data_IF_245197055775
#
_entry.id   IF_245197055775
#
_cell.length_a   1.000
_cell.length_b   1.000
_cell.length_c   1.000
_cell.angle_alpha   90.00
_cell.angle_beta   90.00
_cell.angle_gamma   90.00
#
_symmetry.space_group_name_H-M   'P 1'
#
loop_
_entity.id
_entity.type
_entity.pdbx_description
1 polymer ?
#
# COMPACT_ATOMS: atom_id res chain seq x y z
N UNK A 1 30.62 -25.30 1.39
CA UNK A 1 29.75 -24.52 2.37
C UNK A 1 29.59 -26.13 3.36
N UNK A 2 30.15 -25.62 4.48
CA UNK A 2 29.52 -26.71 5.19
C UNK A 2 27.83 -27.20 5.29
N UNK A 3 27.65 -28.60 5.51
CA UNK A 3 26.36 -28.52 5.55
C UNK A 3 26.06 -28.66 7.00
N UNK A 4 25.37 -27.85 7.54
CA UNK A 4 24.82 -27.68 8.95
C UNK A 4 23.19 -28.09 8.43
N UNK A 5 23.32 -29.32 9.21
CA UNK A 5 22.09 -30.11 8.64
C UNK A 5 21.66 -30.80 10.28
N UNK A 6 20.43 -30.38 10.84
CA UNK A 6 19.43 -30.64 11.58
C UNK A 6 18.44 -31.93 11.04
N UNK A 7 17.64 -32.36 12.36
CA UNK A 7 16.75 -32.94 12.06
C UNK A 7 15.25 -32.88 12.25
N UNK A 8 14.13 -32.56 11.90
CA UNK A 8 12.89 -32.52 12.18
C UNK A 8 12.44 -32.96 13.33
N UNK A 9 12.30 -32.22 14.71
CA UNK A 9 11.52 -33.14 15.66
C UNK A 9 9.97 -33.08 16.29
N UNK A 10 9.50 -31.59 16.18
CA UNK A 10 8.08 -31.12 16.54
C UNK A 10 7.42 -30.26 14.95
N UNK A 11 6.47 -30.96 14.95
CA UNK A 11 5.30 -30.08 13.63
C UNK A 11 4.28 -29.73 14.71
N UNK A 12 3.99 -28.08 14.64
CA UNK A 12 2.59 -27.51 15.46
C UNK A 12 2.18 -26.88 14.38
N UNK A 13 0.79 -27.01 12.94
CA UNK A 13 0.63 -26.28 12.19
C UNK A 13 2.11 -25.54 11.07
N UNK A 14 2.16 -24.51 11.60
CA UNK A 14 3.08 -23.34 10.64
C UNK A 14 4.81 -23.43 11.75
N UNK A 15 4.77 -23.80 12.71
CA UNK A 15 5.56 -23.81 13.68
C UNK A 15 6.39 -25.51 13.74
N UNK A 16 7.45 -25.21 13.79
CA UNK A 16 8.39 -26.47 13.49
C UNK A 16 9.48 -26.32 14.20
N UNK A 17 9.86 -27.74 14.76
CA UNK A 17 11.13 -27.53 16.10
C UNK A 17 12.28 -28.77 15.70
N UNK A 18 13.47 -27.95 15.14
CA UNK A 18 14.18 -28.74 14.67
C UNK A 18 15.55 -28.96 15.70
N UNK A 19 16.22 -29.57 15.38
CA UNK A 19 17.31 -30.26 16.22
C UNK A 19 18.52 -30.57 15.79
N UNK A 20 19.52 -29.31 15.94
CA UNK A 20 20.63 -28.97 15.24
C UNK A 20 21.97 -29.52 16.82
N UNK A 21 21.70 -30.23 17.84
CA UNK A 21 22.68 -30.40 18.92
C UNK A 21 23.50 -31.40 18.01
N UNK A 22 23.75 -32.22 17.08
CA UNK A 22 24.69 -32.73 16.79
C UNK A 22 25.36 -32.23 15.05
N UNK A 23 24.76 -30.52 14.81
CA UNK A 23 25.63 -29.86 13.79
C UNK A 23 26.67 -28.79 14.39
N UNK A 24 27.73 -28.48 13.61
CA UNK A 24 28.69 -27.62 14.30
C UNK A 24 28.26 -26.18 14.23
N UNK A 25 27.29 -25.84 14.00
CA UNK A 25 26.78 -24.47 14.74
C UNK A 25 25.03 -24.26 14.93
N UNK A 26 24.72 -23.92 15.76
CA UNK A 26 23.34 -23.53 15.63
C UNK A 26 23.10 -22.09 14.51
N UNK A 27 21.84 -22.73 13.84
CA UNK A 27 21.24 -21.43 13.00
C UNK A 27 20.86 -20.53 13.33
N UNK A 28 21.57 -19.33 12.99
CA UNK A 28 21.33 -17.70 13.56
C UNK A 28 19.56 -17.41 13.26
N UNK A 29 19.17 -16.51 14.57
CA UNK A 29 17.60 -15.91 14.22
C UNK A 29 17.80 -15.61 13.23
N UNK A 30 16.24 -15.69 12.47
CA UNK A 30 15.93 -15.56 10.96
C UNK A 30 16.47 -16.07 10.27
N UNK A 31 17.12 -17.01 10.22
CA UNK A 31 18.31 -17.68 8.83
C UNK A 31 17.04 -18.60 8.63
N UNK A 32 17.11 -18.54 7.23
CA UNK A 32 16.16 -19.83 6.08
C UNK A 32 16.61 -21.21 6.07
N UNK A 33 15.87 -22.26 6.92
CA UNK A 33 16.32 -23.47 6.82
C UNK A 33 15.21 -24.22 6.03
N UNK A 34 15.82 -25.39 5.28
CA UNK A 34 15.59 -25.73 3.62
C UNK A 34 15.04 -27.29 4.21
N UNK A 35 14.03 -27.48 3.96
CA UNK A 35 13.13 -29.15 3.99
C UNK A 35 12.99 -29.29 2.91
N UNK A 36 13.86 -30.84 1.93
CA UNK A 36 13.38 -31.32 1.01
C UNK A 36 12.57 -32.46 1.43
N UNK A 37 11.13 -32.48 1.00
CA UNK A 37 10.54 -33.63 1.11
C UNK A 37 10.11 -34.22 -0.30
N UNK A 38 8.78 -35.28 -0.06
CA UNK A 38 7.96 -35.27 -1.42
C UNK A 38 6.50 -35.82 -0.82
N UNK A 39 5.60 -35.22 -1.76
CA UNK A 39 4.25 -35.31 -1.71
C UNK A 39 3.72 -35.42 -2.77
N UNK A 40 2.89 -36.12 -3.19
CA UNK A 40 1.70 -37.00 -4.17
C UNK A 40 3.06 -37.22 -5.34
N UNK A 41 4.39 -37.70 -4.87
CA UNK A 41 5.09 -38.16 -6.10
C UNK A 41 5.98 -36.92 -6.69
N UNK A 42 5.57 -35.64 -6.37
CA UNK A 42 6.23 -34.04 -6.57
C UNK A 42 7.23 -34.07 -5.53
N UNK A 43 8.56 -33.85 -5.86
CA UNK A 43 9.45 -32.88 -4.76
C UNK A 43 9.29 -31.91 -4.38
N UNK A 44 9.22 -31.44 -3.37
CA UNK A 44 8.97 -29.86 -2.78
C UNK A 44 10.02 -29.50 -1.79
N UNK A 45 10.78 -28.51 -1.86
CA UNK A 45 11.33 -27.79 -0.72
C UNK A 45 10.62 -26.84 -0.03
N UNK A 46 10.07 -27.34 1.57
CA UNK A 46 9.73 -26.16 2.12
C UNK A 46 11.31 -25.26 2.65
N UNK A 47 10.32 -23.41 3.07
CA UNK A 47 11.40 -22.73 3.51
C UNK A 47 10.93 -22.37 5.05
N UNK A 48 11.67 -23.00 5.79
CA UNK A 48 11.25 -22.00 7.37
C UNK A 48 12.29 -21.18 7.71
N UNK A 49 11.92 -20.22 8.72
CA UNK A 49 12.30 -19.13 9.54
C UNK A 49 12.42 -19.11 10.89
N UNK A 50 13.57 -19.51 11.13
CA UNK A 50 14.21 -19.72 12.84
C UNK A 50 13.53 -18.34 12.88
N UNK A 51 12.75 -18.10 14.54
CA UNK A 51 12.26 -17.49 15.18
C UNK A 51 13.21 -16.99 17.01
N UNK A 52 13.11 -18.84 17.17
CA UNK A 52 13.89 -18.53 18.43
C UNK A 52 14.90 -20.02 18.88
N UNK A 53 15.59 -19.78 19.65
CA UNK A 53 16.83 -21.34 20.01
C UNK A 53 15.38 -21.45 21.49
N UNK A 54 15.84 -22.39 21.46
CA UNK A 54 14.65 -23.11 22.86
C UNK A 54 15.55 -23.80 23.63
N UNK A 55 17.10 -23.88 23.59
CA UNK A 55 17.52 -24.56 24.14
C UNK A 55 18.33 -26.35 23.82
N UNK A 56 19.49 -26.64 24.04
CA UNK A 56 19.36 -28.11 24.01
C UNK A 56 19.95 -28.28 22.50
N UNK A 57 20.32 -27.09 22.03
CA UNK A 57 20.93 -27.20 20.59
C UNK A 57 19.45 -26.96 19.12
N UNK A 58 18.54 -27.39 20.10
CA UNK A 58 16.98 -26.75 18.96
C UNK A 58 16.94 -25.52 18.81
N UNK A 59 16.22 -25.44 17.62
CA UNK A 59 15.29 -24.01 16.71
C UNK A 59 14.09 -24.28 16.35
N UNK A 60 13.39 -23.25 16.64
CA UNK A 60 11.89 -22.96 16.31
C UNK A 60 12.06 -22.55 15.78
N UNK A 61 11.46 -22.61 14.33
CA UNK A 61 10.74 -22.03 13.03
C UNK A 61 9.79 -21.56 12.40
N UNK A 62 9.35 -20.98 11.93
CA UNK A 62 8.35 -20.53 11.08
C UNK A 62 7.82 -21.17 9.53
N UNK A 63 7.10 -21.74 9.17
CA UNK A 63 7.57 -22.24 7.60
C UNK A 63 6.46 -20.70 6.54
N UNK A 64 6.96 -20.99 5.64
CA UNK A 64 6.59 -20.05 4.86
C UNK A 64 5.96 -20.37 3.38
N UNK A 65 5.32 -21.86 3.64
CA UNK A 65 4.28 -22.79 2.94
C UNK A 65 3.75 -23.56 3.61
N UNK A 66 3.25 -24.75 2.80
CA UNK A 66 2.16 -25.69 3.49
C UNK A 66 2.99 -26.41 4.33
N UNK A 67 3.42 -27.19 5.58
CA UNK A 67 3.68 -28.22 6.12
C UNK A 67 3.03 -29.37 6.07
N UNK A 68 2.04 -29.76 5.13
CA UNK A 68 1.57 -30.85 5.05
C UNK A 68 2.62 -31.88 4.27
N UNK A 69 2.70 -33.21 4.86
CA UNK A 69 3.40 -34.04 4.23
C UNK A 69 5.11 -33.95 5.09
N UNK A 70 4.84 -32.98 5.65
CA UNK A 70 6.44 -33.66 6.73
C UNK A 70 6.35 -34.24 7.53
N UNK A 71 7.60 -34.88 7.91
CA UNK A 71 7.56 -35.82 9.24
C UNK A 71 8.47 -35.84 10.44
N UNK A 72 8.29 -35.69 11.51
CA UNK A 72 9.53 -36.05 12.17
C UNK A 72 10.37 -37.22 11.69
N UNK A 73 11.84 -36.46 12.01
CA UNK A 73 13.12 -37.35 11.40
C UNK A 73 13.59 -36.92 10.07
N UNK A 74 12.74 -35.80 9.69
CA UNK A 74 13.13 -35.51 8.17
C UNK A 74 14.67 -34.45 8.56
N UNK A 75 15.79 -34.50 7.35
CA UNK A 75 16.60 -33.36 7.24
C UNK A 75 16.39 -32.37 7.20
N UNK A 76 16.92 -31.78 7.64
CA UNK A 76 16.41 -29.92 8.25
C UNK A 76 18.09 -29.19 7.70
N UNK A 77 17.87 -28.44 6.66
CA UNK A 77 19.53 -27.78 6.15
C UNK A 77 19.25 -26.37 6.56
N UNK A 78 20.21 -25.80 7.28
CA UNK A 78 20.31 -24.40 7.31
C UNK A 78 21.53 -23.86 6.29
N UNK A 79 20.70 -22.72 5.36
CA UNK A 79 21.28 -22.17 4.14
C UNK A 79 22.48 -20.79 4.64
N UNK A 80 22.59 -20.71 5.99
CA UNK A 80 23.48 -20.03 6.26
C UNK A 80 23.21 -18.49 6.51
N UNK A 81 21.95 -18.31 6.06
CA UNK A 81 21.45 -16.96 5.49
C UNK A 81 20.41 -16.40 5.63
N UNK A 82 19.52 -15.65 6.00
CA UNK A 82 17.94 -15.31 5.69
C UNK A 82 17.55 -15.34 4.22
N UNK A 83 16.17 -15.40 4.42
CA UNK A 83 15.42 -15.42 3.52
C UNK A 83 15.85 -13.80 2.48
N UNK A 84 16.25 -14.57 1.13
CA UNK A 84 16.42 -13.41 -0.02
C UNK A 84 15.51 -13.62 -0.97
N UNK A 85 15.39 -12.54 -1.83
CA UNK A 85 14.69 -12.22 -2.79
C UNK A 85 15.55 -11.41 -3.83
N UNK A 86 15.05 -11.53 -5.20
CA UNK A 86 15.64 -10.84 -6.65
C UNK A 86 15.32 -9.51 -6.45
N UNK A 87 16.31 -8.70 -7.07
CA UNK A 87 16.20 -7.35 -7.78
C UNK A 87 16.74 -6.51 -8.08
N UNK A 88 16.52 -6.06 -8.92
CA UNK A 88 16.96 -4.86 -10.27
C UNK A 88 15.36 -5.14 -10.74
N UNK A 89 15.69 -5.32 -12.50
CA UNK A 89 15.33 -4.35 -13.47
C UNK A 89 14.03 -6.04 -13.65
N UNK A 90 14.80 -6.70 -13.28
CA UNK A 90 14.07 -8.30 -13.72
C UNK A 90 12.84 -8.51 -13.38
N UNK A 91 12.43 -7.86 -11.73
CA UNK A 91 11.51 -7.63 -11.04
C UNK A 91 10.12 -7.52 -12.07
N UNK A 92 10.69 -6.41 -12.81
CA UNK A 92 9.33 -5.71 -13.15
C UNK A 92 8.53 -6.58 -14.10
N UNK A 93 7.04 -5.92 -14.31
CA UNK A 93 6.06 -6.71 -15.12
C UNK A 93 5.82 -8.50 -14.51
N UNK A 94 6.64 -8.55 -13.07
CA UNK A 94 6.53 -9.83 -12.70
C UNK A 94 5.79 -10.49 -11.70
N UNK A 95 5.19 -11.22 -11.16
CA UNK A 95 4.89 -11.48 -9.60
C UNK A 95 5.42 -12.79 -9.06
N UNK A 96 5.95 -12.56 -7.96
CA UNK A 96 6.61 -12.98 -7.12
C UNK A 96 5.80 -13.44 -5.46
N UNK A 97 6.07 -14.82 -5.03
CA UNK A 97 5.62 -15.50 -3.74
C UNK A 97 6.54 -14.73 -2.71
N UNK A 98 6.55 -15.18 -1.24
CA UNK A 98 7.34 -14.38 -0.16
C UNK A 98 8.84 -14.83 -0.41
N UNK A 99 8.84 -16.15 -0.97
CA UNK A 99 10.60 -15.82 -1.37
C UNK A 99 11.27 -15.60 -2.52
N UNK A 100 10.66 -14.61 -2.94
CA UNK A 100 11.16 -14.28 -4.55
C UNK A 100 11.12 -14.88 -5.81
N UNK A 101 10.04 -16.14 -5.56
CA UNK A 101 10.33 -17.08 -6.80
C UNK A 101 9.22 -15.94 -7.85
N UNK A 102 9.28 -16.52 -8.64
CA UNK A 102 8.24 -15.64 -9.88
C UNK A 102 6.84 -17.12 -9.70
N UNK A 103 5.94 -16.33 -10.06
CA UNK A 103 4.70 -17.00 -9.53
C UNK A 103 3.80 -17.37 -11.21
N UNK A 104 4.61 -16.75 -12.14
CA UNK A 104 4.07 -15.73 -12.93
C UNK A 104 3.83 -16.53 -14.41
N UNK A 105 4.59 -17.72 -14.23
CA UNK A 105 4.66 -19.15 -15.37
C UNK A 105 5.49 -18.34 -16.52
N UNK A 106 6.07 -17.07 -16.59
CA UNK A 106 6.92 -16.52 -18.07
C UNK A 106 8.33 -17.16 -17.89
N UNK A 107 8.85 -17.88 -17.36
CA UNK A 107 9.96 -18.35 -17.30
C UNK A 107 10.97 -17.73 -16.59
N UNK A 108 11.90 -18.26 -16.85
CA UNK A 108 13.47 -18.04 -15.16
C UNK A 108 13.75 -16.54 -15.19
N UNK A 109 13.81 -15.94 -14.35
CA UNK A 109 14.85 -14.82 -14.22
C UNK A 109 16.03 -14.47 -14.34
N UNK A 110 16.85 -13.38 -15.04
CA UNK A 110 17.76 -13.40 -15.15
C UNK A 110 18.54 -11.40 -14.27
N UNK A 111 18.61 -11.83 -12.84
CA UNK A 111 18.38 -10.58 -12.16
C UNK A 111 20.02 -10.07 -11.65
N UNK A 112 20.20 -8.62 -10.92
CA UNK A 112 20.96 -8.22 -10.70
C UNK A 112 21.75 -8.69 -9.42
N UNK A 113 21.08 -9.38 -8.57
CA UNK A 113 21.22 -10.11 -7.34
C UNK A 113 20.04 -10.77 -6.56
N UNK A 114 20.53 -10.66 -5.51
CA UNK A 114 19.59 -11.74 -4.24
C UNK A 114 19.91 -10.34 -3.35
N UNK A 115 18.88 -9.96 -2.27
CA UNK A 115 19.11 -9.19 -1.08
C UNK A 115 18.41 -9.93 -0.01
N UNK A 116 18.62 -9.70 1.29
CA UNK A 116 17.93 -9.88 2.65
C UNK A 116 16.91 -9.55 2.72
N UNK A 117 15.67 -9.74 2.75
CA UNK A 117 14.48 -9.28 3.44
C UNK A 117 14.60 -8.52 4.93
N UNK A 118 15.54 -9.07 5.73
CA UNK A 118 15.80 -8.56 6.67
C UNK A 118 16.85 -7.41 7.23
N UNK A 119 16.77 -6.71 6.70
CA UNK A 119 17.35 -5.04 6.33
C UNK A 119 16.86 -4.11 7.87
N UNK A 120 18.09 -3.36 8.32
CA UNK A 120 17.45 -2.32 9.24
C UNK A 120 17.17 -0.99 8.15
N UNK A 121 16.50 -0.33 9.16
CA UNK A 121 16.21 1.33 8.41
C UNK A 121 17.82 1.60 7.94
N UNK A 122 17.02 3.07 7.25
CA UNK A 122 18.48 3.95 6.85
C UNK A 122 19.19 4.27 7.79
N UNK A 123 20.08 4.51 8.01
CA UNK A 123 20.76 5.15 9.00
C UNK A 123 20.27 7.18 8.81
N UNK A 124 20.48 7.94 10.24
CA UNK A 124 19.80 9.17 10.04
C UNK A 124 21.13 10.04 9.10
N UNK A 125 22.06 9.90 8.88
CA UNK A 125 22.68 10.21 8.08
C UNK A 125 22.91 10.18 6.67
N UNK A 126 22.14 8.66 6.33
CA UNK A 126 21.26 8.35 4.76
C UNK A 126 19.74 8.83 4.36
N UNK A 127 19.04 9.35 5.80
CA UNK A 127 17.86 10.19 5.16
C UNK A 127 17.78 11.81 4.98
N UNK A 128 17.00 11.73 3.77
CA UNK A 128 16.45 13.08 3.29
C UNK A 128 15.87 13.73 4.90
N UNK A 129 15.85 15.05 4.79
CA UNK A 129 14.94 16.08 5.63
C UNK A 129 14.80 16.90 4.84
N UNK A 130 14.66 16.52 3.60
CA UNK A 130 14.11 17.89 2.48
C UNK A 130 12.19 16.96 2.55
N UNK A 131 11.53 18.22 2.96
CA UNK A 131 10.14 17.98 2.65
C UNK A 131 9.26 18.65 1.60
N UNK A 132 9.56 16.98 0.36
CA UNK A 132 8.98 17.53 -1.15
C UNK A 132 7.36 16.93 -0.94
N UNK A 133 6.16 17.85 -1.61
CA UNK A 133 5.17 17.29 -2.37
C UNK A 133 5.39 16.00 -3.14
N UNK A 134 4.75 15.15 -3.59
CA UNK A 134 4.72 14.56 -3.99
C UNK A 134 3.22 14.29 -4.81
N UNK A 135 3.70 15.36 -6.19
CA UNK A 135 2.11 15.09 -6.89
C UNK A 135 1.65 14.03 -7.75
N UNK A 136 0.32 14.15 -7.44
CA UNK A 136 0.17 12.56 -7.52
C UNK A 136 -0.72 13.35 -9.45
N UNK A 137 -1.59 14.26 -9.52
CA UNK A 137 -2.25 14.71 -10.76
C UNK A 137 -3.71 13.79 -10.37
N UNK A 138 -4.10 13.94 -9.10
CA UNK A 138 -5.29 13.64 -8.86
C UNK A 138 -6.04 14.77 -8.01
N UNK A 139 -6.70 15.43 -8.21
CA UNK A 139 -7.34 17.08 -7.73
C UNK A 139 -7.61 16.85 -6.13
N UNK A 140 -8.66 15.65 -5.66
CA UNK A 140 -8.69 15.62 -4.44
C UNK A 140 -7.39 15.68 -3.50
N UNK A 141 -6.32 14.59 -3.72
CA UNK A 141 -5.70 14.29 -3.31
C UNK A 141 -4.49 15.56 -3.38
N UNK A 142 -4.54 15.78 -3.99
CA UNK A 142 -3.74 16.82 -4.38
C UNK A 142 -3.97 18.24 -3.71
N UNK A 143 -4.83 18.42 -3.55
CA UNK A 143 -5.73 19.89 -2.48
C UNK A 143 -5.84 19.48 -1.30
N UNK A 144 -6.19 18.23 -0.57
CA UNK A 144 -6.86 17.80 0.46
C UNK A 144 -6.09 17.45 0.99
N UNK A 145 -5.17 16.25 0.60
CA UNK A 145 -4.36 15.59 1.34
C UNK A 145 -3.08 15.26 0.76
N UNK A 146 -2.21 16.23 0.42
CA UNK A 146 -1.03 15.93 -0.51
C UNK A 146 -0.09 15.13 -0.03
N UNK A 147 0.75 14.31 -0.43
CA UNK A 147 1.27 13.48 -0.06
C UNK A 147 3.21 13.88 -0.29
N UNK A 148 3.49 13.13 0.89
CA UNK A 148 5.20 13.37 1.01
C UNK A 148 6.07 12.71 0.34
N UNK A 149 6.86 12.99 -0.47
CA UNK A 149 8.09 12.04 -0.82
C UNK A 149 8.86 11.32 0.18
N UNK A 150 8.76 9.65 0.27
CA UNK A 150 9.41 9.34 1.48
C UNK A 150 7.79 9.09 2.42
N UNK A 151 6.48 9.95 2.63
CA UNK A 151 5.52 9.90 3.38
C UNK A 151 5.03 8.37 3.05
N UNK A 152 4.03 7.95 4.50
CA UNK A 152 3.43 6.79 4.87
C UNK A 152 1.97 7.41 4.45
N UNK A 153 1.30 6.72 3.45
CA UNK A 153 -0.71 7.07 3.75
C UNK A 153 -0.59 5.91 4.03
N UNK A 154 -2.25 6.36 4.65
CA UNK A 154 -3.23 5.10 5.15
C UNK A 154 -4.48 5.37 4.08
N UNK A 155 -4.77 4.63 3.12
CA UNK A 155 -5.94 4.45 2.84
C UNK A 155 -6.88 3.76 3.63
N UNK A 156 -8.10 4.40 3.85
CA UNK A 156 -9.34 3.89 4.22
C UNK A 156 -10.61 3.55 3.48
N UNK A 157 -11.28 2.61 3.52
CA UNK A 157 -12.30 2.47 2.70
C UNK A 157 -13.42 0.84 2.48
N UNK A 158 -13.88 0.67 2.73
CA UNK A 158 -14.44 -0.39 2.78
C UNK A 158 -14.12 -0.92 1.14
N UNK A 159 -15.34 -2.37 1.06
CA UNK A 159 -15.26 -2.84 -0.54
C UNK A 159 -15.82 -2.28 -1.42
N UNK A 160 -15.60 -2.05 -2.75
CA UNK A 160 -16.05 -1.46 -3.87
C UNK A 160 -16.23 0.41 -3.94
N UNK A 161 -15.42 1.03 -3.06
CA UNK A 161 -15.25 2.76 -3.89
C UNK A 161 -14.35 2.66 -4.22
N UNK A 162 -13.60 1.71 -5.11
CA UNK A 162 -12.60 2.31 -5.86
C UNK A 162 -11.43 2.50 -5.54
N UNK A 163 -11.01 1.53 -4.69
CA UNK A 163 -9.72 1.57 -4.21
C UNK A 163 -8.57 1.12 -4.98
N UNK A 164 -8.94 -0.19 -5.74
CA UNK A 164 -8.22 -0.33 -6.86
C UNK A 164 -7.74 0.56 -7.72
N UNK A 165 -8.52 1.35 -8.20
CA UNK A 165 -8.79 1.92 -9.44
C UNK A 165 -7.73 3.07 -9.38
N UNK A 166 -8.33 3.59 -8.08
CA UNK A 166 -6.69 5.00 -7.50
C UNK A 166 -5.84 4.53 -7.49
N UNK A 167 -5.37 3.13 -6.79
CA UNK A 167 -3.86 2.60 -6.78
C UNK A 167 -3.10 2.66 -7.88
N UNK A 168 -4.01 2.01 -9.26
CA UNK A 168 -3.83 1.83 -10.42
C UNK A 168 -3.26 3.49 -11.35
N UNK A 169 -4.14 3.95 -10.89
CA UNK A 169 -4.16 5.81 -11.26
C UNK A 169 -2.82 6.29 -11.04
N UNK A 170 -3.03 6.14 -9.18
CA UNK A 170 -1.29 6.53 -9.02
C UNK A 170 -0.18 5.79 -9.55
N UNK A 171 -0.07 4.42 -10.04
CA UNK A 171 0.88 3.61 -10.05
C UNK A 171 1.15 4.41 -12.01
N UNK A 172 0.23 4.59 -12.67
CA UNK A 172 -0.09 5.01 -14.09
C UNK A 172 0.52 6.53 -13.90
N UNK A 173 0.36 7.56 -13.41
CA UNK A 173 0.59 8.54 -12.93
C UNK A 173 1.91 9.23 -12.75
N UNK A 174 2.72 8.03 -11.77
CA UNK A 174 4.02 8.00 -11.35
C UNK A 174 4.66 7.42 -12.26
N UNK A 175 4.30 6.82 -12.95
CA UNK A 175 5.43 6.06 -14.25
C UNK A 175 5.22 7.28 -15.15
N UNK A 176 4.28 7.73 -15.64
CA UNK A 176 4.64 9.02 -16.60
C UNK A 176 4.74 10.09 -16.27
N UNK A 177 4.73 10.80 -15.46
CA UNK A 177 4.69 11.76 -14.78
C UNK A 177 6.55 12.16 -14.23
N UNK A 178 7.30 11.15 -14.00
CA UNK A 178 8.44 11.01 -13.05
C UNK A 178 9.25 9.80 -13.16
N UNK A 179 8.95 8.82 -14.45
CA UNK A 179 9.58 7.78 -14.33
C UNK A 179 10.10 7.14 -13.19
N UNK A 180 8.80 6.59 -12.17
CA UNK A 180 8.99 6.16 -10.83
C UNK A 180 9.16 4.61 -10.94
N UNK A 181 8.79 4.29 -10.28
CA UNK A 181 8.71 2.49 -10.62
C UNK A 181 7.57 2.33 -9.28
N UNK A 182 7.03 1.40 -9.08
CA UNK A 182 6.51 0.75 -8.25
C UNK A 182 5.99 -0.51 -8.02
N UNK A 183 6.69 -0.79 -6.51
CA UNK A 183 6.29 -2.05 -5.78
C UNK A 183 4.69 -2.50 -5.02
N UNK A 184 3.95 -3.26 -5.71
CA UNK A 184 2.80 -4.00 -4.99
C UNK A 184 3.06 -4.90 -4.42
N UNK A 185 2.82 -5.21 -2.76
CA UNK A 185 2.51 -6.01 -1.60
C UNK A 185 1.54 -6.53 -1.48
N UNK A 186 0.63 -8.09 -1.94
CA UNK A 186 -0.78 -7.98 -1.46
C UNK A 186 -0.48 -9.10 0.02
N UNK A 187 -0.63 -8.45 1.01
CA UNK A 187 -0.70 -9.10 2.34
C UNK A 187 -2.07 -9.45 2.71
N UNK A 188 -2.07 -11.01 2.48
CA UNK A 188 -3.53 -11.75 2.56
C UNK A 188 -4.96 -11.28 2.04
N UNK A 189 -4.60 -10.95 1.20
CA UNK A 189 -5.81 -10.77 -0.57
C UNK A 189 -6.10 -11.96 -1.23
N UNK A 190 -7.44 -12.41 -1.54
CA UNK A 190 -7.47 -13.08 -2.14
C UNK A 190 -7.06 -13.21 -3.61
N UNK A 191 -6.84 -14.50 -3.67
CA UNK A 191 -6.28 -14.47 -5.20
C UNK A 191 -6.98 -14.31 -6.24
N UNK A 192 -8.22 -14.63 -6.14
CA UNK A 192 -9.09 -13.78 -7.26
C UNK A 192 -9.08 -11.63 -7.28
N UNK A 193 -8.78 -11.91 -6.35
CA UNK A 193 -8.70 -10.00 -6.37
C UNK A 193 -7.19 -9.27 -7.18
N UNK A 194 -6.15 -10.47 -5.99
CA UNK A 194 -4.66 -10.43 -7.07
C UNK A 194 -4.85 -10.57 -8.86
N UNK A 195 -5.40 -11.49 -8.51
CA UNK A 195 -5.45 -12.09 -10.29
C UNK A 195 -6.22 -10.77 -11.43
N UNK A 196 -7.06 -10.26 -10.73
CA UNK A 196 -8.12 -9.26 -11.46
C UNK A 196 -7.17 -8.18 -11.35
N UNK A 197 -6.18 -7.77 -10.24
CA UNK A 197 -5.21 -6.07 -10.26
C UNK A 197 -4.34 -6.87 -11.57
N UNK A 198 -3.97 -8.05 -11.08
CA UNK A 198 -2.60 -8.27 -12.62
C UNK A 198 -3.29 -7.81 -14.17
N UNK A 199 -4.51 -8.25 -14.55
CA UNK A 199 -5.64 -8.47 -15.40
C UNK A 199 -5.68 -7.05 -15.78
N UNK A 200 -6.03 -5.77 -14.90
CA UNK A 200 -6.16 -4.79 -15.15
C UNK A 200 -5.25 -3.96 -15.68
N UNK A 201 -4.38 -4.32 -14.72
CA UNK A 201 -2.55 -3.47 -14.85
C UNK A 201 -2.36 -3.76 -16.13
N UNK A 202 -2.62 -5.30 -16.78
CA UNK A 202 -2.23 -5.23 -18.47
C UNK A 202 -3.05 -4.46 -19.30
N UNK A 203 -4.35 -4.71 -18.88
CA UNK A 203 -5.49 -3.94 -19.88
C UNK A 203 -4.92 -1.91 -19.85
N UNK A 204 -4.24 -1.74 -18.97
CA UNK A 204 -3.95 -0.48 -18.61
C UNK A 204 -2.99 0.11 -18.89
N UNK A 205 -2.33 -1.15 -19.66
CA UNK A 205 -0.99 -0.77 -20.01
C UNK A 205 0.31 -0.44 -19.23
N UNK A 206 0.23 -0.88 -17.85
CA UNK A 206 0.89 -0.77 -16.79
C UNK A 206 1.91 -1.40 -16.58
N UNK A 207 1.26 -3.04 -16.94
CA UNK A 207 2.26 -4.20 -17.51
C UNK A 207 2.34 -4.70 -18.91
N UNK A 208 3.34 -4.08 -19.58
CA UNK A 208 3.58 -5.12 -20.75
C UNK A 208 4.30 -6.57 -20.77
N UNK A 209 3.02 -7.22 -21.00
CA UNK A 209 3.69 -8.46 -21.64
C UNK A 209 4.54 -8.95 -22.45
N UNK A 210 4.78 -7.88 -23.53
CA UNK A 210 5.78 -8.19 -24.47
C UNK A 210 7.25 -7.81 -24.48
N UNK A 211 6.96 -6.78 -23.90
CA UNK A 211 8.09 -5.81 -23.29
C UNK A 211 8.24 -5.81 -22.31
N UNK A 212 8.96 -6.69 -21.22
CA UNK A 212 9.09 -6.47 -19.51
C UNK A 212 9.46 -5.63 -19.26
N UNK A 213 10.14 -4.96 -19.65
CA UNK A 213 11.42 -4.16 -19.35
C UNK A 213 10.82 -2.61 -19.45
N UNK A 214 9.69 -2.08 -20.04
CA UNK A 214 8.78 -1.56 -19.93
C UNK A 214 7.90 -1.50 -18.56
N UNK A 215 7.73 -2.40 -18.63
CA UNK A 215 6.88 -2.31 -17.25
C UNK A 215 7.53 -1.48 -15.91
N UNK A 216 6.52 -1.04 -14.92
CA UNK A 216 6.58 0.24 -14.23
C UNK A 216 6.49 -0.51 -12.80
N UNK A 217 5.98 -1.74 -12.50
CA UNK A 217 5.45 -2.31 -11.15
C UNK A 217 6.15 -3.70 -11.25
N UNK A 218 6.43 -3.95 -10.20
CA UNK A 218 6.41 -5.47 -9.59
C UNK A 218 5.34 -5.60 -8.66
N UNK A 219 4.93 -6.88 -8.62
CA UNK A 219 3.78 -7.68 -7.89
C UNK A 219 4.58 -8.88 -6.85
N UNK A 220 4.44 -8.43 -5.65
CA UNK A 220 4.78 -9.67 -4.35
C UNK A 220 3.64 -10.01 -3.59
N UNK A 221 3.41 -11.17 -3.98
CA UNK A 221 1.90 -11.80 -3.19
C UNK A 221 2.17 -12.75 -2.10
N UNK A 222 1.53 -12.45 -0.93
CA UNK A 222 1.77 -13.56 0.06
C UNK A 222 -0.33 -13.82 0.35
N UNK A 223 -1.15 -14.92 -0.25
CA UNK A 223 -2.29 -14.28 -0.13
C UNK A 223 -3.11 -15.36 0.99
N UNK A 224 -3.79 -15.00 0.80
CA UNK A 224 -5.24 -15.55 2.01
C UNK A 224 -4.82 -16.72 2.37
N UNK A 225 -5.25 -17.62 1.00
CA UNK A 225 -5.24 -19.03 0.83
C UNK A 225 -3.94 -19.78 1.42
N UNK A 226 -2.62 -19.00 1.19
CA UNK A 226 -1.71 -19.93 1.45
C UNK A 226 -1.62 -19.89 3.21
N UNK A 227 -1.56 -21.17 3.62
CA UNK A 227 -2.47 -21.43 5.21
C UNK A 227 -1.76 -20.92 5.74
N UNK A 228 0.29 -20.96 5.90
CA UNK A 228 1.17 -20.27 7.26
C UNK A 228 1.10 -18.79 7.18
N UNK A 229 0.77 -18.69 8.63
CA UNK A 229 0.84 -16.70 8.56
C UNK A 229 2.50 -16.55 8.35
N UNK A 230 3.37 -17.22 8.49
CA UNK A 230 4.75 -16.85 7.87
C UNK A 230 5.10 -16.10 6.55
N UNK A 231 4.00 -16.43 5.65
CA UNK A 231 4.72 -15.99 4.38
C UNK A 231 3.68 -14.46 4.65
N UNK A 232 2.46 -14.21 4.92
CA UNK A 232 1.80 -13.39 5.41
C UNK A 232 2.40 -12.32 5.80
N UNK A 233 3.26 -12.52 7.15
CA UNK A 233 4.10 -11.87 7.85
C UNK A 233 5.57 -10.85 7.06
N UNK A 234 5.95 -11.92 6.22
CA UNK A 234 7.19 -11.49 5.37
C UNK A 234 6.48 -11.29 3.97
N UNK A 235 5.49 -11.13 3.14
CA UNK A 235 5.61 -10.60 1.65
C UNK A 235 5.81 -9.19 2.36
N UNK A 236 5.56 -8.31 2.69
CA UNK A 236 5.46 -6.61 3.29
C UNK A 236 7.31 -6.30 2.64
N UNK A 237 7.89 -7.00 3.73
CA UNK A 237 9.46 -7.06 3.75
C UNK A 237 9.86 -7.14 2.27
N UNK A 238 9.48 -8.36 1.89
CA UNK A 238 10.34 -9.08 0.54
C UNK A 238 9.41 -7.96 -0.55
N UNK A 239 8.75 -7.04 -0.52
CA UNK A 239 8.21 -6.41 -1.28
C UNK A 239 8.83 -4.88 -1.12
N UNK A 240 9.32 -4.25 -0.28
CA UNK A 240 10.05 -3.61 0.54
C UNK A 240 11.58 -3.82 0.23
N UNK A 241 11.64 -4.81 0.12
CA UNK A 241 13.41 -5.18 -0.36
C UNK A 241 13.28 -4.82 -1.72
N UNK A 242 12.32 -5.23 -2.87
CA UNK A 242 13.08 -4.65 -3.61
C UNK A 242 12.53 -3.18 -4.62
N UNK A 243 11.85 -2.19 -3.77
CA UNK A 243 11.80 -1.33 -3.36
C UNK A 243 13.15 -0.10 -3.14
N UNK A 244 13.66 -0.63 -2.12
CA UNK A 244 14.42 -0.87 -1.38
C UNK A 244 15.74 -0.83 -2.77
N UNK A 245 15.96 -1.73 -3.55
CA UNK A 245 16.98 -1.93 -4.40
C UNK A 245 17.02 -0.66 -5.10
N UNK A 246 15.48 -0.31 -6.30
CA UNK A 246 15.29 0.63 -6.55
C UNK A 246 15.81 1.92 -5.91
N UNK A 247 15.27 2.15 -4.93
CA UNK A 247 15.99 3.42 -4.30
C UNK A 247 17.18 4.21 -3.90
N UNK A 248 18.01 2.38 -3.06
CA UNK A 248 19.33 3.00 -3.03
C UNK A 248 20.81 3.20 -4.06
N UNK A 249 20.01 1.85 -5.29
CA UNK A 249 21.21 1.53 -6.26
C UNK A 249 20.80 2.30 -7.37
N UNK A 250 19.36 2.32 -7.96
CA UNK A 250 18.89 3.00 -9.21
C UNK A 250 18.49 4.36 -9.07
N UNK A 251 18.51 4.96 -7.89
CA UNK A 251 18.23 6.24 -7.55
C UNK A 251 16.90 7.12 -7.86
N UNK A 252 15.81 6.04 -7.58
CA UNK A 252 14.63 6.00 -8.45
C UNK A 252 13.70 6.30 -7.31
N UNK A 253 12.53 7.50 -7.43
CA UNK A 253 11.45 7.55 -6.17
C UNK A 253 10.63 6.26 -6.42
N UNK A 254 10.55 5.39 -5.95
CA UNK A 254 8.90 4.37 -5.28
C UNK A 254 7.90 4.69 -5.05
N UNK A 255 7.22 3.81 -5.31
CA UNK A 255 5.92 3.59 -4.65
C UNK A 255 5.84 2.42 -3.95
N UNK A 256 5.51 1.96 -3.49
CA UNK A 256 4.90 0.90 -2.77
C UNK A 256 3.26 0.71 -1.61
N UNK A 257 3.05 -0.07 -2.38
CA UNK A 257 1.34 -0.39 -2.27
C UNK A 257 1.25 -1.03 -1.46
N UNK A 258 0.92 -1.52 0.29
CA UNK A 258 0.50 -2.65 0.55
C UNK A 258 -1.15 -2.90 1.13
N UNK A 259 -1.46 -3.92 0.48
CA UNK A 259 -2.88 -4.30 0.55
C UNK A 259 -2.53 -5.53 1.27
N UNK A 260 -3.31 -5.89 2.56
CA UNK A 260 -3.85 -5.15 3.31
C UNK A 260 -2.85 -4.94 4.57
N UNK A 261 -2.09 -4.10 4.92
CA UNK A 261 -1.50 -3.89 6.61
C UNK A 261 -1.91 -4.37 7.54
N UNK A 262 -3.02 -4.31 7.71
CA UNK A 262 -3.87 -5.18 8.74
C UNK A 262 -3.58 -6.62 8.74
N UNK A 263 -3.19 -7.07 7.63
CA UNK A 263 -2.65 -8.29 7.44
C UNK A 263 -1.52 -8.97 8.38
N UNK A 264 -1.08 -8.13 8.16
CA UNK A 264 0.44 -8.34 8.31
C UNK A 264 0.99 -8.48 10.55
N UNK A 265 -0.11 -6.91 10.45
CA UNK A 265 -0.50 -7.71 12.15
C UNK A 265 -1.12 -8.70 12.30
N UNK A 266 -1.99 -9.31 11.87
CA UNK A 266 -3.03 -10.34 12.42
C UNK A 266 -2.45 -11.64 12.46
N UNK A 267 -1.20 -11.66 10.96
CA UNK A 267 -0.37 -12.51 10.70
C UNK A 267 0.79 -12.70 11.90
N UNK A 268 1.40 -11.60 12.30
CA UNK A 268 2.31 -11.63 13.33
C UNK A 268 1.64 -11.87 14.94
N UNK A 269 -0.04 -11.83 14.88
CA UNK A 269 -0.53 -12.64 16.52
C UNK A 269 -0.35 -13.77 16.45
N UNK A 270 -0.77 -14.48 14.86
CA UNK A 270 -0.86 -15.95 14.78
C UNK A 270 0.09 -16.48 15.31
N UNK A 271 1.99 -16.17 14.47
CA UNK A 271 3.09 -16.67 14.68
C UNK A 271 3.20 -16.45 16.21
N UNK A 272 3.09 -15.28 16.98
CA UNK A 272 3.59 -14.89 18.01
C UNK A 272 2.29 -15.83 18.77
N UNK A 273 1.18 -16.75 18.83
CA UNK A 273 0.15 -17.53 19.59
C UNK A 273 0.68 -18.90 19.46
N UNK A 274 1.49 -19.06 18.06
CA UNK A 274 2.27 -20.21 17.85
C UNK A 274 3.31 -20.82 18.28
N UNK A 275 4.02 -19.84 18.75
CA UNK A 275 5.61 -19.86 19.05
C UNK A 275 5.38 -19.66 20.88
N UNK A 276 4.23 -19.82 21.75
CA UNK A 276 3.54 -19.76 22.68
C UNK A 276 3.82 -18.19 23.65
N UNK A 277 4.22 -17.18 22.78
CA UNK A 277 4.35 -15.91 23.55
C UNK A 277 3.02 -15.54 24.18
N UNK A 278 2.96 -15.08 25.22
CA UNK A 278 1.46 -14.19 25.81
C UNK A 278 1.82 -13.64 25.39
N UNK A 279 0.16 -12.79 24.92
CA UNK A 279 -0.70 -11.98 24.10
C UNK A 279 -0.75 -11.13 25.26
N UNK A 280 -0.36 -9.77 24.30
CA UNK A 280 -1.03 -7.97 25.19
C UNK A 280 -2.11 -7.72 24.74
N UNK A 281 -2.68 -6.71 24.96
CA UNK A 281 -4.35 -6.39 24.83
C UNK A 281 -5.15 -7.10 23.54
N UNK A 282 -6.03 -7.26 23.59
CA UNK A 282 -6.65 -7.88 22.13
C UNK A 282 -6.33 -9.23 21.72
N UNK A 283 -5.33 -9.83 22.24
CA UNK A 283 -5.03 -11.28 21.98
C UNK A 283 -3.63 -10.52 21.18
N UNK A 284 -3.13 -9.46 20.73
CA UNK A 284 -2.24 -9.34 19.70
C UNK A 284 -0.81 -9.47 20.42
N UNK A 285 0.26 -9.89 19.56
CA UNK A 285 1.30 -9.83 19.81
C UNK A 285 2.25 -8.73 21.02
N UNK A 286 2.84 -9.14 21.71
CA UNK A 286 3.84 -8.57 22.83
C UNK A 286 4.38 -7.15 21.94
N UNK A 287 5.42 -7.70 20.61
CA UNK A 287 5.94 -6.77 20.18
C UNK A 287 5.42 -6.31 18.71
N UNK A 288 3.85 -6.25 18.48
CA UNK A 288 3.65 -5.45 17.62
C UNK A 288 3.98 -4.48 17.42
N UNK A 289 4.53 -3.17 17.98
CA UNK A 289 5.10 -2.41 17.63
C UNK A 289 6.37 -2.48 17.15
N UNK A 290 7.30 -2.60 17.58
CA UNK A 290 8.81 -3.24 17.07
C UNK A 290 8.00 -3.69 15.93
N UNK A 291 7.62 -4.30 15.25
CA UNK A 291 7.40 -5.24 14.15
C UNK A 291 6.70 -4.00 13.27
N UNK A 292 5.70 -3.26 13.93
CA UNK A 292 5.16 -2.62 12.83
C UNK A 292 6.38 -1.33 12.22
N UNK A 293 7.25 -0.65 13.13
CA UNK A 293 8.29 0.29 13.26
C UNK A 293 9.49 -0.54 12.26
N UNK A 294 9.99 -1.68 12.53
CA UNK A 294 10.57 -2.28 11.71
C UNK A 294 10.32 -2.22 9.74
N UNK A 295 9.13 -2.33 9.78
CA UNK A 295 8.62 -2.33 8.10
C UNK A 295 8.77 -0.71 8.11
N UNK A 296 8.24 -0.09 8.57
CA UNK A 296 7.38 1.00 8.32
C UNK A 296 8.87 2.67 8.50
N UNK A 297 9.54 2.28 8.99
CA UNK A 297 10.87 2.87 9.38
C UNK A 297 12.03 2.82 8.37
N UNK A 298 12.22 1.50 7.78
CA UNK A 298 12.35 1.38 6.07
C UNK A 298 11.73 2.18 5.09
N UNK A 299 10.80 2.50 5.19
CA UNK A 299 9.80 3.38 4.49
C UNK A 299 10.30 4.99 4.52
N UNK A 300 10.80 5.45 3.80
CA UNK A 300 11.61 6.64 4.08
C UNK A 300 12.41 7.17 2.63
N UNK A 301 12.46 8.62 2.50
CA UNK A 301 13.25 9.30 1.49
C UNK A 301 14.87 9.37 2.24
N UNK A 302 15.86 8.77 0.91
CA UNK A 302 17.23 8.79 1.15
C UNK A 302 17.55 10.25 0.36
N UNK A 303 18.95 10.17 0.77
CA UNK A 303 19.98 11.02 0.18
C UNK A 303 19.79 10.61 -1.63
N UNK A 304 19.48 9.28 -1.94
CA UNK A 304 19.50 8.31 -3.42
C UNK A 304 18.28 8.43 -3.78
N UNK A 305 17.50 8.54 -3.29
CA UNK A 305 16.00 8.43 -3.74
C UNK A 305 14.94 8.46 -2.96
N UNK A 306 13.58 7.98 -3.11
CA UNK A 306 12.37 8.09 -2.04
C UNK A 306 11.80 6.84 -1.89
N UNK A 307 11.30 6.10 -1.02
CA UNK A 307 9.94 5.13 -1.41
C UNK A 307 8.47 5.70 0.10
N UNK A 308 7.74 6.04 -0.82
CA UNK A 308 6.38 6.65 -0.30
C UNK A 308 5.38 5.10 -0.74
N UNK A 309 4.95 5.26 0.61
CA UNK A 309 4.04 4.12 1.14
C UNK A 309 2.17 4.53 0.64
N UNK A 310 1.83 3.64 -0.01
CA UNK A 310 0.06 3.87 0.29
C UNK A 310 -0.09 2.47 0.89
N UNK A 311 -0.75 2.69 1.88
CA UNK A 311 -0.99 1.00 2.62
C UNK A 311 -2.18 1.32 2.91
N UNK A 312 -3.36 0.22 2.58
CA UNK A 312 -4.59 -0.36 2.73
C UNK A 312 -5.20 -0.56 4.39
N UNK A 313 -5.90 0.41 4.87
CA UNK A 313 -6.08 -0.15 6.48
C UNK A 313 -7.50 -0.75 6.67
N UNK A 314 -7.25 -1.79 7.37
CA UNK A 314 -8.54 -2.39 7.34
C UNK A 314 -8.93 -1.83 8.88
N UNK A 315 -9.92 -1.34 9.28
CA UNK A 315 -10.24 -1.31 10.65
C UNK A 315 -11.52 -2.50 11.23
N UNK A 316 -11.21 -3.32 12.56
CA UNK A 316 -12.10 -3.98 12.85
C UNK A 316 -13.18 -3.42 13.69
N UNK A 317 -14.19 -3.93 13.32
CA UNK A 317 -16.04 -3.25 13.65
C UNK A 317 -15.83 -1.52 13.92
N UNK A 318 -14.78 -1.18 12.81
CA UNK A 318 -14.94 0.41 12.92
C UNK A 318 -14.35 0.87 14.22
N UNK A 319 -13.80 0.38 15.01
CA UNK A 319 -13.30 0.44 16.07
C UNK A 319 -11.02 1.00 16.04
N UNK A 320 -11.40 2.44 15.92
CA UNK A 320 -9.88 3.19 15.38
C UNK A 320 -9.33 3.06 16.55
N UNK A 321 -10.02 2.74 17.93
CA UNK A 321 -8.76 2.22 19.40
C UNK A 321 -7.90 0.85 19.51
N UNK A 322 -8.37 -0.10 18.29
CA UNK A 322 -8.26 -1.80 17.77
C UNK A 322 -6.43 -1.27 18.03
N UNK A 323 -5.74 -1.64 18.69
CA UNK A 323 -4.21 -1.74 18.87
C UNK A 323 -3.48 -1.86 17.57
N UNK A 324 -3.86 -2.50 16.39
CA UNK A 324 -3.36 -2.79 15.18
C UNK A 324 -3.69 -1.41 14.43
N UNK A 325 -4.97 -0.88 14.00
CA UNK A 325 -5.31 0.38 13.27
C UNK A 325 -4.38 1.00 14.50
N UNK A 326 -4.10 1.16 15.60
CA UNK A 326 -3.78 2.59 16.24
C UNK A 326 -2.28 2.27 15.98
N UNK A 327 -1.26 1.82 16.14
CA UNK A 327 0.23 1.28 16.13
C UNK A 327 0.20 1.79 14.31
N UNK A 328 -0.39 1.25 13.31
CA UNK A 328 -0.15 1.88 12.20
C UNK A 328 -0.30 3.17 12.20
N UNK A 329 -1.52 3.63 12.50
CA UNK A 329 -1.95 5.34 12.46
C UNK A 329 -0.67 5.89 12.64
N UNK A 330 0.04 5.65 14.09
CA UNK A 330 1.22 6.44 14.56
C UNK A 330 2.30 7.25 13.46
N UNK A 331 2.24 5.71 12.44
CA UNK A 331 3.50 6.39 11.57
C UNK A 331 2.81 7.25 10.57
N UNK A 332 1.57 7.34 10.27
CA UNK A 332 1.18 7.64 8.98
C UNK A 332 1.01 9.07 8.67
N UNK A 333 1.93 9.83 7.76
CA UNK A 333 1.67 11.08 7.49
C UNK A 333 0.49 11.78 6.71
N UNK A 334 -0.24 11.47 5.98
CA UNK A 334 -1.27 11.73 5.51
C UNK A 334 -2.41 10.20 5.78
N UNK A 335 -3.81 10.39 5.46
CA UNK A 335 -5.01 9.43 5.55
C UNK A 335 -5.77 9.75 4.21
N UNK A 336 -6.19 8.91 3.79
CA UNK A 336 -7.29 8.86 2.16
C UNK A 336 -8.35 8.16 2.88
N UNK A 337 -9.47 8.87 2.90
CA UNK A 337 -10.60 8.40 3.34
C UNK A 337 -11.88 8.31 2.21
N UNK A 338 -12.06 6.98 1.96
CA UNK A 338 -13.06 6.29 0.69
C UNK A 338 -14.39 6.46 0.92
N UNK A 339 -15.36 6.89 0.39
CA UNK A 339 -16.83 6.69 1.57
C UNK A 339 -17.57 6.28 0.52
N UNK A 340 -18.19 5.34 0.93
CA UNK A 340 -19.33 4.36 0.35
C UNK A 340 -20.12 5.64 -0.25
N UNK A 341 -20.79 6.40 0.31
CA UNK A 341 -21.91 7.38 -0.23
C UNK A 341 -21.08 8.32 -1.41
N UNK A 342 -20.31 8.76 -1.66
CA UNK A 342 -19.47 9.09 -2.76
C UNK A 342 -19.76 8.10 -3.67
N UNK A 343 -19.27 6.97 -3.73
CA UNK A 343 -19.16 6.04 -4.97
C UNK A 343 -21.01 5.50 -5.30
N UNK A 344 -21.46 5.30 -3.99
CA UNK A 344 -22.88 5.46 -4.93
C UNK A 344 -23.79 6.81 -5.28
N UNK A 345 -23.08 7.73 -5.20
CA UNK A 345 -23.26 8.98 -5.79
C UNK A 345 -22.94 9.26 -7.24
N UNK A 346 -22.02 7.98 -7.71
CA UNK A 346 -21.27 8.45 -9.07
C UNK A 346 -20.15 9.13 -8.75
N UNK A 347 -19.78 9.78 -7.50
CA UNK A 347 -18.58 10.79 -7.33
C UNK A 347 -16.65 10.18 -7.28
N UNK A 348 -16.28 9.69 -8.28
CA UNK A 348 -14.85 9.24 -8.05
C UNK A 348 -14.22 10.44 -8.82
N UNK A 349 -13.07 10.31 -7.98
CA UNK A 349 -12.52 9.22 -6.61
C UNK A 349 -13.51 9.88 -5.45
N UNK A 350 -13.87 8.56 -5.10
CA UNK A 350 -14.55 8.55 -3.89
C UNK A 350 -13.84 8.93 -2.24
N UNK A 351 -13.66 9.94 -2.67
CA UNK A 351 -12.58 10.44 -1.60
C UNK A 351 -12.94 11.44 -0.65
N UNK A 352 -13.31 11.14 0.40
CA UNK A 352 -14.20 12.09 1.85
C UNK A 352 -13.37 13.26 2.22
N UNK A 353 -13.43 14.82 1.67
CA UNK A 353 -12.56 15.41 1.66
C UNK A 353 -12.24 16.20 2.89
N UNK A 354 -13.36 16.21 3.61
CA UNK A 354 -13.33 16.38 5.44
C UNK A 354 -13.00 15.10 5.84
N UNK A 355 -12.67 14.03 5.82
CA UNK A 355 -12.06 13.17 6.54
C UNK A 355 -10.75 12.73 6.73
N UNK A 356 -10.38 13.37 5.51
CA UNK A 356 -8.95 12.99 4.60
C UNK A 356 -8.08 13.92 4.89
N UNK A 357 -6.82 13.67 5.49
CA UNK A 357 -5.82 14.96 6.36
C UNK A 357 -4.82 14.54 5.71
N UNK A 358 -3.74 15.23 6.26
CA UNK A 358 -1.89 15.58 5.64
C UNK A 358 -1.93 16.04 6.41
N UNK A 359 -0.42 15.74 6.68
CA UNK A 359 0.57 16.84 7.39
C UNK A 359 1.54 17.50 6.71
N UNK A 360 1.21 16.82 5.12
CA UNK A 360 2.07 17.89 4.25
C UNK A 360 0.85 19.57 4.23
N UNK A 361 -0.61 19.25 4.56
CA UNK A 361 -1.23 20.25 4.09
C UNK A 361 -0.83 21.74 5.36
N UNK A 362 0.50 22.26 5.08
CA UNK A 362 0.53 23.60 6.38
C UNK A 362 1.48 24.37 5.13
N UNK A 363 0.72 25.95 5.60
CA UNK A 363 1.61 27.16 4.83
C UNK A 363 3.14 26.92 4.69
N UNK A 364 4.16 26.23 5.16
CA UNK A 364 5.63 26.14 5.30
C UNK A 364 5.55 24.93 3.95
N UNK A 365 4.48 24.23 3.62
CA UNK A 365 4.95 22.62 2.99
C UNK A 365 4.67 23.43 1.48
N UNK A 366 3.14 23.42 1.54
CA UNK A 366 2.46 23.78 0.31
C UNK A 366 2.59 25.07 -0.32
N UNK A 367 2.98 25.77 0.50
CA UNK A 367 2.48 27.83 0.17
C UNK A 367 1.24 27.97 1.05
N UNK A 368 1.13 29.59 0.80
CA UNK A 368 -0.14 30.30 1.79
C UNK A 368 -1.43 29.93 0.64
N UNK A 369 -0.99 30.15 -0.42
CA UNK A 369 -2.44 30.24 -1.41
C UNK A 369 -3.09 28.46 -1.37
N UNK A 370 -2.55 27.63 -1.77
CA UNK A 370 -2.78 26.19 -1.68
C UNK A 370 -3.49 25.69 -0.13
N UNK A 371 -2.86 26.49 0.23
CA UNK A 371 -3.38 25.91 1.81
C UNK A 371 -4.67 27.28 2.41
N UNK A 372 -4.89 28.63 1.74
CA UNK A 372 -5.85 29.04 2.06
C UNK A 372 -6.90 28.26 0.97
N UNK A 373 -6.53 28.07 -0.05
CA UNK A 373 -8.28 27.30 -1.28
C UNK A 373 -8.46 26.07 -0.80
N UNK A 374 -7.52 25.14 -0.08
CA UNK A 374 -7.82 23.77 0.86
C UNK A 374 -8.30 23.95 1.58
N UNK A 375 -8.30 25.18 2.80
CA UNK A 375 -9.08 25.30 3.86
C UNK A 375 -10.30 26.10 3.37
N UNK A 376 -10.87 27.10 2.31
CA UNK A 376 -12.07 27.55 1.90
C UNK A 376 -12.54 26.13 1.18
N UNK A 377 -12.09 25.84 0.67
CA UNK A 377 -13.37 24.19 0.40
C UNK A 377 -13.67 23.62 1.12
N UNK A 378 -12.52 23.03 2.41
CA UNK A 378 -13.26 22.40 3.63
C UNK A 378 -14.31 23.20 4.16
N UNK A 379 -14.02 24.35 4.55
CA UNK A 379 -15.48 25.09 4.99
C UNK A 379 -16.70 25.47 3.91
N UNK A 380 -16.18 25.28 2.83
CA UNK A 380 -17.70 25.18 2.28
C UNK A 380 -17.98 23.94 2.45
N UNK A 381 -17.40 22.90 2.54
CA UNK A 381 -18.14 21.63 2.22
C UNK A 381 -18.70 21.43 3.56
N UNK A 382 -17.79 21.73 4.78
CA UNK A 382 -18.46 21.54 6.35
C UNK A 382 -20.05 22.38 6.17
N UNK A 383 -20.39 23.46 5.70
CA UNK A 383 -21.03 23.99 6.28
C UNK A 383 -22.17 23.57 5.10
N UNK A 384 -21.74 22.93 4.06
CA UNK A 384 -22.76 22.11 3.26
C UNK A 384 -23.50 21.13 4.14
N UNK A 385 -22.52 20.57 4.61
CA UNK A 385 -22.95 19.20 5.23
C UNK A 385 -23.80 19.15 6.46
N UNK A 386 -23.90 20.64 6.95
CA UNK A 386 -24.81 20.99 8.52
C UNK A 386 -25.70 21.34 7.75
N UNK A 387 -25.93 21.95 6.61
CA UNK A 387 -27.15 22.61 6.02
C UNK A 387 -27.93 21.18 5.75
N UNK A 388 -27.30 19.83 5.11
CA UNK A 388 -28.16 19.03 4.86
C UNK A 388 -29.09 18.24 5.44
N UNK A 389 -29.60 18.41 6.93
CA UNK A 389 -30.67 18.04 7.13
C UNK A 389 -31.51 18.89 7.41
N UNK A 390 -30.91 20.49 7.43
CA UNK A 390 -32.15 21.30 7.13
C UNK A 390 -32.71 21.28 5.33
N UNK A 391 -31.97 21.45 4.74
CA UNK A 391 -32.65 21.01 3.42
C UNK A 391 -33.23 20.21 3.14
N UNK A 392 -33.15 18.77 4.12
CA UNK A 392 -34.15 17.69 3.63
C UNK A 392 -35.28 17.63 4.50
N UNK A 393 -35.39 18.67 5.44
CA UNK A 393 -36.58 19.00 5.98
C UNK A 393 -37.51 20.22 5.82
N UNK A 394 -36.96 20.81 5.28
CA UNK A 394 -37.56 22.24 4.81
C UNK A 394 -37.32 22.36 3.42
N UNK A 395 -36.40 22.10 2.91
CA UNK A 395 -36.54 22.20 1.52
C UNK A 395 -35.37 23.65 1.40
N UNK A 396 -34.95 23.76 0.00
CA UNK A 396 -33.82 25.00 0.04
C UNK A 396 -34.53 26.40 0.06
N UNK A 397 -35.85 26.80 -0.33
CA UNK A 397 -36.68 27.98 -0.51
C UNK A 397 -36.74 28.80 1.07
N UNK A 398 -36.44 27.46 1.91
CA UNK A 398 -36.32 28.19 3.57
C UNK A 398 -34.84 28.62 3.81
N UNK A 399 -34.01 28.48 3.17
CA UNK A 399 -32.19 28.85 2.83
C UNK A 399 -32.34 30.37 3.03
N UNK A 400 -30.97 31.05 3.66
CA UNK A 400 -30.92 32.33 3.11
C UNK A 400 -29.91 32.52 1.94
N UNK A 401 -30.38 33.50 1.40
CA UNK A 401 -29.73 33.58 0.13
C UNK A 401 -28.06 33.93 -0.08
N UNK A 402 -27.22 33.37 1.39
CA UNK A 402 -26.15 33.33 1.58
C UNK A 402 -25.92 31.92 1.64
N UNK A 403 -26.51 31.36 2.46
CA UNK A 403 -26.81 29.44 2.15
C UNK A 403 -26.99 29.09 1.22
N UNK A 404 -27.86 29.65 0.45
CA UNK A 404 -28.00 29.07 -1.31
C UNK A 404 -26.86 28.88 -1.76
N UNK A 405 -26.37 30.22 -1.62
CA UNK A 405 -25.00 30.67 -2.51
C UNK A 405 -23.87 29.52 -2.01
N UNK A 406 -23.72 29.54 -0.94
CA UNK A 406 -23.15 27.96 -0.15
C UNK A 406 -23.24 27.05 -0.91
N UNK A 407 -24.60 26.60 -1.02
CA UNK A 407 -24.93 25.22 -1.23
C UNK A 407 -24.63 25.05 -2.99
N UNK A 408 -24.61 26.02 -3.45
CA UNK A 408 -24.54 26.15 -4.91
C UNK A 408 -22.92 25.80 -5.49
N UNK A 409 -22.03 26.36 -3.93
CA UNK A 409 -20.81 26.46 -5.08
C UNK A 409 -20.26 25.03 -4.23
N UNK A 410 -20.79 24.86 -3.30
CA UNK A 410 -20.33 23.41 -2.56
C UNK A 410 -20.66 22.37 -3.62
N UNK A 411 -21.97 21.96 -4.23
CA UNK A 411 -22.12 21.57 -4.84
C UNK A 411 -21.09 21.22 -6.13
N UNK A 412 -21.31 22.31 -6.55
CA UNK A 412 -19.64 22.48 -7.84
C UNK A 412 -18.31 22.33 -7.26
N UNK A 413 -17.82 22.33 -6.31
CA UNK A 413 -16.74 21.78 -5.65
C UNK A 413 -16.81 20.50 -5.53
N UNK A 414 -17.94 19.62 -5.53
CA UNK A 414 -17.57 18.06 -4.71
C UNK A 414 -17.80 17.48 -6.55
N UNK A 415 -18.83 17.96 -6.96
CA UNK A 415 -18.71 17.69 -8.87
C UNK A 415 -16.91 17.86 -9.30
N UNK A 416 -16.45 19.05 -8.82
CA UNK A 416 -15.13 19.45 -9.68
C UNK A 416 -14.01 18.55 -8.88
N UNK A 417 -14.37 17.91 -7.92
CA UNK A 417 -13.50 17.16 -7.08
C UNK A 417 -13.34 15.56 -7.94
N UNK A 418 -14.56 15.36 -8.60
CA UNK A 418 -14.40 14.29 -9.43
C UNK A 418 -13.49 14.52 -10.85
N UNK A 419 -12.64 13.09 -11.09
CA UNK A 419 -11.79 13.16 -11.84
C UNK A 419 -12.11 11.89 -12.87
N UNK A 420 -11.78 12.13 -14.65
CA UNK A 420 -11.36 10.95 -15.16
C UNK A 420 -10.22 10.19 -14.81
N UNK A 421 -10.07 8.98 -14.85
CA UNK A 421 -9.06 8.53 -14.52
C UNK A 421 -8.56 8.07 -15.86
N UNK A 422 -7.26 7.70 -16.30
CA UNK A 422 -6.57 7.00 -17.19
C UNK A 422 -6.73 5.71 -17.30
N UNK A 423 -6.87 5.02 -16.65
CA UNK A 423 -7.09 3.51 -16.10
C UNK A 423 -8.31 2.92 -16.30
N UNK A 424 -9.33 4.34 -16.40
CA UNK A 424 -10.85 4.05 -16.21
C UNK A 424 -11.34 4.25 -17.70
N UNK A 425 -10.75 4.89 -18.66
CA UNK A 425 -10.98 4.86 -20.11
C UNK A 425 -12.01 4.02 -20.34
N UNK A 426 -11.27 2.56 -20.02
CA UNK A 426 -12.14 1.36 -20.99
C UNK A 426 -13.42 1.25 -20.75
N UNK A 427 -13.80 1.69 -19.38
CA UNK A 427 -15.12 0.84 -18.76
C UNK A 427 -16.11 2.36 -18.52
N UNK A 428 -15.40 3.80 -18.53
CA UNK A 428 -16.06 4.92 -18.39
C UNK A 428 -16.69 5.63 -20.16
N UNK A 429 -15.82 5.53 -21.32
CA UNK A 429 -15.51 5.67 -22.39
C UNK A 429 -15.18 7.93 -21.86
N UNK A 430 -14.74 8.05 -21.13
CA UNK A 430 -13.95 9.41 -20.65
C UNK A 430 -12.41 9.50 -20.79
N UNK A 431 -12.16 9.97 -21.82
CA UNK A 431 -10.74 10.56 -21.57
C UNK A 431 -9.97 10.91 -19.97
N UNK A 432 -9.06 9.83 -19.56
CA UNK A 432 -8.31 10.30 -18.81
C UNK A 432 -8.16 11.60 -18.27
N UNK A 433 -7.79 12.25 -17.41
CA UNK A 433 -7.28 13.74 -16.75
C UNK A 433 -6.11 13.81 -16.04
N UNK A 434 -4.69 14.13 -15.92
CA UNK A 434 -3.48 14.47 -15.13
C UNK A 434 -3.90 16.24 -14.89
N UNK A 435 -3.99 16.34 -13.79
CA UNK A 435 -4.34 18.09 -13.40
C UNK A 435 -2.75 18.40 -12.54
N UNK A 436 -2.08 19.02 -12.91
CA UNK A 436 -1.10 19.40 -11.99
C UNK A 436 -1.56 20.60 -11.04
N UNK A 437 -1.10 20.37 -9.86
CA UNK A 437 -1.34 21.30 -8.63
C UNK A 437 -1.68 22.39 -8.86
N UNK A 438 -0.85 23.69 -9.71
CA UNK A 438 -1.09 24.76 -9.79
C UNK A 438 -2.57 24.60 -10.45
N UNK A 439 -3.33 24.44 -11.25
CA UNK A 439 -4.39 24.18 -12.25
C UNK A 439 -5.29 23.98 -11.04
N UNK A 440 -5.36 22.91 -10.21
CA UNK A 440 -6.09 22.63 -9.38
C UNK A 440 -6.36 23.61 -8.08
N UNK A 441 -5.33 24.24 -7.51
CA UNK A 441 -5.76 24.96 -6.61
C UNK A 441 -5.98 26.60 -7.57
N UNK A 442 -5.95 26.57 -8.54
CA UNK A 442 -6.19 27.91 -9.75
C UNK A 442 -8.10 27.74 -9.53
N UNK A 443 -8.20 26.23 -10.29
CA UNK A 443 -10.01 26.09 -10.32
C UNK A 443 -10.64 25.76 -9.14
N UNK A 444 -10.06 25.55 -7.98
CA UNK A 444 -11.03 25.94 -6.68
C UNK A 444 -11.14 26.99 -6.04
N UNK A 445 -10.14 27.83 -6.58
CA UNK A 445 -9.32 29.21 -6.12
C UNK A 445 -10.84 29.90 -6.76
N UNK A 446 -10.86 29.77 -8.29
CA UNK A 446 -11.91 30.62 -9.08
C UNK A 446 -13.49 30.46 -8.58
N UNK A 447 -13.54 29.04 -8.28
CA UNK A 447 -14.97 28.77 -7.62
C UNK A 447 -15.20 29.42 -6.38
N UNK A 448 -14.43 29.55 -5.58
CA UNK A 448 -14.55 29.68 -4.25
C UNK A 448 -14.79 31.61 -4.46
N UNK A 449 -14.19 32.66 -4.92
CA UNK A 449 -14.11 34.13 -5.44
C UNK A 449 -15.14 34.05 -6.37
N UNK A 450 -16.11 32.69 -6.45
CA UNK A 450 -17.55 33.12 -7.04
C UNK A 450 -17.32 33.88 -8.55
N UNK A 451 -16.04 33.14 -9.36
CA UNK A 451 -16.23 33.53 -10.62
C UNK A 451 -17.15 32.81 -11.46
N UNK A 452 -17.33 31.63 -11.17
CA UNK A 452 -17.94 30.71 -11.71
C UNK A 452 -19.66 30.29 -10.77
N UNK A 453 -20.01 31.42 -10.80
CA UNK A 453 -21.49 31.16 -10.16
C UNK A 453 -22.42 30.99 -10.96
N UNK A 454 -22.51 31.55 -12.25
CA UNK A 454 -23.13 31.35 -13.29
C UNK A 454 -23.23 29.55 -13.87
N UNK A 455 -21.76 29.53 -13.81
CA UNK A 455 -21.79 28.31 -14.61
C UNK A 455 -22.72 27.10 -14.13
N UNK A 456 -23.51 26.35 -14.73
CA UNK A 456 -24.03 25.03 -14.48
C UNK A 456 -23.42 24.05 -13.44
N UNK A 457 -23.97 23.44 -12.57
CA UNK A 457 -22.98 22.53 -11.92
C UNK A 457 -22.78 21.18 -12.55
N UNK A 458 -23.69 20.61 -13.68
CA UNK A 458 -23.30 19.40 -14.35
C UNK A 458 -22.10 20.12 -15.42
N UNK A 459 -21.51 20.92 -15.77
CA UNK A 459 -20.49 21.36 -16.32
C UNK A 459 -18.98 21.05 -15.09
N UNK A 460 -18.83 20.49 -13.99
CA UNK A 460 -17.91 20.61 -13.15
C UNK A 460 -17.66 18.98 -13.16
N UNK A 461 -18.86 18.14 -13.53
CA UNK A 461 -18.91 16.63 -13.30
C UNK A 461 -17.72 15.88 -14.27
N UNK A 462 -16.65 14.95 -13.42
CA UNK A 462 -15.79 13.98 -14.26
C UNK A 462 -14.73 15.13 -14.99
N UNK A 463 -14.26 16.42 -15.01
CA UNK A 463 -13.30 16.77 -15.54
C UNK A 463 -12.49 17.33 -14.98
N UNK A 464 -11.64 17.50 -16.43
CA UNK A 464 -9.50 17.78 -15.70
C UNK A 464 -9.48 19.29 -14.89
N UNK A 465 -9.04 20.00 -16.03
CA UNK A 465 -8.68 21.03 -15.50
C UNK A 465 -9.91 22.43 -15.57
N UNK A 466 -9.71 23.25 -14.81
CA UNK A 466 -10.92 24.38 -15.16
C UNK A 466 -11.33 24.88 -16.57
N UNK A 467 -10.07 25.00 -17.57
CA UNK A 467 -10.48 25.43 -19.07
C UNK A 467 -11.67 24.26 -19.30
N UNK A 468 -11.27 22.74 -18.87
CA UNK A 468 -12.70 22.16 -19.81
C UNK A 468 -13.87 22.69 -19.21
N UNK A 469 -14.01 23.01 -18.16
CA UNK A 469 -15.80 23.46 -17.32
C UNK A 469 -15.60 24.46 -17.83
N UNK A 470 -15.09 25.44 -18.58
CA UNK A 470 -15.26 26.56 -19.15
C UNK A 470 -15.77 26.49 -20.81
N UNK A 471 -15.08 25.77 -21.27
CA UNK A 471 -15.24 24.86 -22.78
C UNK A 471 -16.56 24.16 -22.59
N UNK A 472 -16.81 23.68 -21.69
CA UNK A 472 -18.60 22.55 -21.64
C UNK A 472 -19.76 23.67 -21.52
N UNK A 473 -19.31 24.72 -20.77
CA UNK A 473 -20.23 26.02 -19.87
C UNK A 473 -21.04 26.54 -21.54
N UNK A 474 -19.87 26.61 -22.97
CA UNK A 474 -20.11 27.34 -23.76
C UNK A 474 -20.84 26.59 -24.98
#
# INVERSE_FOLDING_TARGET
>A
MMNNTGILVQIIGAVVDADFSQAETLPALLNALEVDYEVDGKRKTLVLEVQQHIGDGWVRAVAMSSTDGLRRGMPVRDTGRPIEVPVGQCVLGRIFNVLGEAVDERGGLSCAGMKSIHRGAPPLDEQSTSTEVLETGIKVIDLICPFLKGGKIGAFGGAGVGKTVLIMELINNIAKARSGLSVFAGVGERTREGNDLYNEMIESGVINLEKPEESKVALVYGQMNEPPPGARLRVALSALTMAEYFRDEEHKDVLLFIDNIFRFSQAGSEVSALLGRTPSAVGYQPNLAEEMADLQERITSTKHGSITSMQAVYVPADDLTDPAPATTFAHLDSTVVLERSLAAQGLFPAVEPLSSTSKALAPEIVGNEHYEVARGVQMVLQRYKDLQDMIAILGMDELSEEDKLIVSRARKIQRFLTQPFHVAEVFSSIPGAYVPVAETVRGFKEILEGKLDMVPEDAFFMRGGIDDVLKEAK
#
